data_IF_438134389419
#
_entry.id   IF_438134389419
#
_cell.length_a   1.000
_cell.length_b   1.000
_cell.length_c   1.000
_cell.angle_alpha   90.00
_cell.angle_beta   90.00
_cell.angle_gamma   90.00
#
_symmetry.space_group_name_H-M   'P 1'
#
loop_
_entity.id
_entity.type
_entity.pdbx_description
1 polymer ?
#
# COMPACT_ATOMS: atom_id res chain seq x y z
N UNK A 1 -19.57 -11.56 -22.36
CA UNK A 1 -19.17 -10.81 -21.08
C UNK A 1 -18.84 -9.37 -21.43
N UNK A 2 -19.51 -8.11 -20.53
CA UNK A 2 -19.24 -7.37 -20.16
C UNK A 2 -17.52 -6.70 -19.86
N UNK A 3 -16.99 -6.32 -20.63
CA UNK A 3 -15.70 -5.08 -20.48
C UNK A 3 -15.67 -4.29 -19.37
N UNK A 4 -15.08 -4.59 -18.67
CA UNK A 4 -14.63 -3.45 -17.51
C UNK A 4 -14.60 -2.20 -17.85
N UNK A 5 -15.17 -1.29 -17.77
CA UNK A 5 -15.53 0.13 -17.93
C UNK A 5 -14.10 0.80 -17.42
N UNK A 6 -13.66 0.09 -16.25
CA UNK A 6 -12.56 0.64 -15.29
C UNK A 6 -11.76 -0.25 -14.87
N UNK A 7 -10.16 -0.85 -14.89
CA UNK A 7 -9.67 -1.59 -14.67
C UNK A 7 -8.45 -1.14 -13.80
N UNK A 8 -7.81 -1.15 -12.80
CA UNK A 8 -7.03 -1.08 -11.62
C UNK A 8 -6.29 -2.17 -11.52
N UNK A 9 -4.65 -2.29 -11.61
CA UNK A 9 -4.07 -3.15 -10.84
C UNK A 9 -2.62 -2.78 -10.15
N UNK A 10 -2.30 -3.45 -8.87
CA UNK A 10 -1.52 -3.22 -8.25
C UNK A 10 -1.75 -1.85 -7.54
N UNK A 11 -2.69 -1.60 -6.78
CA UNK A 11 -3.78 -0.63 -6.11
C UNK A 11 -3.03 -1.00 -4.47
N UNK A 12 -2.19 0.14 -4.48
CA UNK A 12 -1.95 0.39 -2.55
C UNK A 12 -2.54 1.61 -2.12
N UNK A 13 -2.90 1.74 -0.76
CA UNK A 13 -3.13 2.74 0.41
C UNK A 13 -2.39 2.67 1.41
N UNK A 14 -1.77 3.54 1.65
CA UNK A 14 -1.27 3.86 2.99
C UNK A 14 -1.31 5.49 4.04
N UNK A 15 -2.12 5.16 5.30
CA UNK A 15 -2.56 6.05 6.44
C UNK A 15 -1.82 6.51 7.17
N UNK A 16 -1.10 7.86 7.44
CA UNK A 16 -0.55 8.52 8.43
C UNK A 16 0.70 9.14 7.87
N UNK A 17 1.28 10.77 8.96
CA UNK A 17 1.74 11.43 8.26
C UNK A 17 3.29 11.26 7.26
N UNK A 18 3.59 10.13 7.60
CA UNK A 18 4.54 9.17 7.08
C UNK A 18 4.68 8.82 6.18
N UNK A 19 2.90 8.84 5.03
CA UNK A 19 2.79 7.38 4.28
C UNK A 19 3.83 7.42 2.89
N UNK A 20 4.36 8.58 2.75
CA UNK A 20 5.16 8.64 1.66
C UNK A 20 6.93 7.80 1.85
N UNK A 21 7.32 7.62 3.28
CA UNK A 21 8.45 7.11 3.24
C UNK A 21 7.73 5.78 3.43
N UNK A 22 6.96 5.12 4.38
CA UNK A 22 6.80 3.92 4.13
C UNK A 22 6.21 3.40 3.34
N UNK A 23 5.58 3.95 2.12
CA UNK A 23 5.52 3.64 0.54
C UNK A 23 6.89 3.21 -0.13
N UNK A 24 7.60 4.26 0.13
CA UNK A 24 9.05 3.58 -0.53
C UNK A 24 9.73 2.75 0.24
N UNK A 25 9.89 2.43 1.57
CA UNK A 25 10.26 1.43 2.18
C UNK A 25 9.62 -0.21 1.68
N UNK A 26 8.34 -0.21 1.65
CA UNK A 26 7.61 -0.98 1.03
C UNK A 26 7.81 -1.38 -0.12
N UNK A 27 8.03 -0.71 -1.45
CA UNK A 27 8.72 -1.10 -2.36
C UNK A 27 10.04 -1.97 -2.57
N UNK A 28 11.17 -0.71 -1.23
CA UNK A 28 12.39 -1.54 -1.65
C UNK A 28 12.65 -2.35 -0.78
N UNK A 29 12.30 -2.74 0.37
CA UNK A 29 12.28 -3.91 1.40
C UNK A 29 11.50 -5.02 1.24
N UNK A 30 10.41 -4.51 0.92
CA UNK A 30 8.47 -5.82 1.42
C UNK A 30 8.31 -5.67 2.37
N UNK A 31 7.86 -4.47 3.15
CA UNK A 31 7.57 -4.42 4.25
C UNK A 31 6.20 -5.23 4.37
N UNK A 32 5.75 -6.29 5.02
CA UNK A 32 4.69 -6.35 6.17
C UNK A 32 3.79 -5.13 6.69
N UNK A 33 2.39 -5.23 6.68
CA UNK A 33 1.74 -4.18 7.34
C UNK A 33 1.99 -3.85 8.98
N UNK A 34 2.37 -4.94 9.79
CA UNK A 34 2.98 -4.65 11.12
C UNK A 34 4.13 -3.84 10.96
N UNK A 35 5.04 -4.16 10.17
CA UNK A 35 6.39 -3.31 10.52
C UNK A 35 6.11 -2.16 9.84
N UNK A 36 5.02 -2.15 8.95
CA UNK A 36 5.18 -0.32 8.42
C UNK A 36 4.34 0.22 9.59
N UNK A 37 3.57 -0.55 10.72
CA UNK A 37 2.81 0.17 11.81
C UNK A 37 3.86 0.64 12.71
N UNK A 38 4.83 -0.50 12.80
CA UNK A 38 5.67 -0.09 14.03
C UNK A 38 7.00 0.65 13.82
N UNK A 39 7.28 0.69 12.09
CA UNK A 39 8.42 1.65 12.06
C UNK A 39 8.11 3.21 11.73
N UNK A 40 7.00 3.26 11.04
CA UNK A 40 6.50 4.40 10.52
C UNK A 40 4.85 5.17 11.48
N UNK A 41 4.74 4.23 12.31
CA UNK A 41 3.34 4.89 12.85
C UNK A 41 2.57 5.16 11.62
N UNK A 42 2.34 4.03 10.80
CA UNK A 42 1.35 4.04 9.09
C UNK A 42 0.54 2.95 9.09
N UNK A 43 -0.53 2.90 8.37
CA UNK A 43 -1.37 1.66 8.65
C UNK A 43 -1.36 1.57 6.76
N UNK A 44 -0.97 0.47 6.68
CA UNK A 44 -1.24 -0.31 5.17
C UNK A 44 -3.14 -0.42 4.81
N UNK A 45 -3.87 0.38 4.51
CA UNK A 45 -5.25 -0.10 4.47
C UNK A 45 -5.88 -1.08 2.70
N UNK A 46 -4.94 -0.69 1.58
CA UNK A 46 -4.98 -1.45 0.29
C UNK A 46 -3.65 -2.21 0.21
N UNK A 47 -3.06 -3.32 -0.27
CA UNK A 47 -2.22 -3.86 -0.37
C UNK A 47 -2.42 -4.70 -1.52
N UNK A 48 -1.92 -4.48 -2.75
CA UNK A 48 -1.84 -5.47 -3.87
C UNK A 48 -3.68 -5.82 -4.27
N UNK A 49 -4.24 -4.96 -4.53
CA UNK A 49 -5.34 -5.20 -4.80
C UNK A 49 -5.55 -4.96 -6.59
N UNK A 50 -6.28 -5.75 -7.00
CA UNK A 50 -6.30 -6.39 -8.60
C UNK A 50 -7.72 -6.29 -9.09
#
# INVERSE_FOLDING_TARGET
>A
MSEAVVKLSNVWKIFGDRANEAMAAVKAEGLTKPQVLEKFSCVVGVQDAT
#
